data_IF_677083621657
#
_entry.id   IF_677083621657
#
_cell.length_a   1.000
_cell.length_b   1.000
_cell.length_c   1.000
_cell.angle_alpha   90.00
_cell.angle_beta   90.00
_cell.angle_gamma   90.00
#
_symmetry.space_group_name_H-M   'P 1'
#
loop_
_entity.id
_entity.type
_entity.pdbx_description
1 polymer ?
#
# COMPACT_ATOMS: atom_id res chain seq x y z
N UNK A 1 4.95 3.51 11.21
CA UNK A 1 5.11 2.25 11.62
C UNK A 1 3.73 2.22 12.24
N UNK A 2 4.03 2.19 13.87
CA UNK A 2 2.98 2.00 14.48
C UNK A 2 1.56 1.79 14.41
N UNK A 3 0.77 3.02 14.01
CA UNK A 3 -0.80 2.99 13.35
C UNK A 3 -1.18 1.96 11.99
N UNK A 4 0.09 1.65 11.45
CA UNK A 4 -0.20 0.73 10.36
C UNK A 4 -0.32 -0.52 10.71
N UNK A 5 0.36 -0.55 11.55
CA UNK A 5 -0.22 -2.62 12.31
C UNK A 5 -1.49 -2.57 12.96
N UNK A 6 -1.66 -0.73 13.86
CA UNK A 6 -3.38 -0.66 14.24
C UNK A 6 -4.08 -0.93 12.80
N UNK A 7 -4.16 -0.13 11.66
CA UNK A 7 -5.27 -0.45 10.79
C UNK A 7 -4.22 -1.78 10.09
N UNK A 8 -4.07 -2.48 10.04
CA UNK A 8 -3.72 -3.80 9.66
C UNK A 8 -4.42 -4.86 10.53
N UNK A 9 -4.42 -4.81 12.07
CA UNK A 9 -5.11 -5.36 13.23
C UNK A 9 -6.61 -5.06 12.69
N UNK A 10 -7.35 -4.13 12.62
CA UNK A 10 -8.62 -3.67 12.12
C UNK A 10 -9.26 -3.99 10.86
N UNK A 11 -7.78 -4.42 9.66
CA UNK A 11 -8.46 -4.93 8.75
C UNK A 11 -8.88 -6.17 8.65
N UNK A 12 -8.26 -7.51 9.56
CA UNK A 12 -8.61 -8.34 10.21
C UNK A 12 -9.26 -8.46 10.71
N UNK A 13 -9.73 -8.12 12.08
CA UNK A 13 -10.95 -8.02 12.60
C UNK A 13 -12.62 -7.61 12.79
N UNK A 14 -12.14 -6.50 12.06
CA UNK A 14 -13.00 -5.26 11.21
C UNK A 14 -13.74 -5.98 10.10
N UNK A 15 -12.95 -6.48 9.33
CA UNK A 15 -13.30 -6.92 7.97
C UNK A 15 -13.59 -5.68 6.94
N UNK A 16 -12.17 -4.69 7.26
CA UNK A 16 -12.47 -3.24 6.82
C UNK A 16 -11.73 -3.40 6.15
N UNK A 17 -11.09 -2.74 4.59
CA UNK A 17 -9.91 -2.26 4.06
C UNK A 17 -9.69 -1.21 4.16
N UNK A 18 -8.66 -0.83 4.82
CA UNK A 18 -7.78 0.30 4.96
C UNK A 18 -7.11 1.17 4.07
N UNK A 19 -7.81 2.39 3.82
CA UNK A 19 -7.35 3.15 2.73
C UNK A 19 -5.99 4.44 3.00
N UNK A 20 -5.23 4.65 2.61
CA UNK A 20 -4.19 5.64 2.66
C UNK A 20 -4.23 6.14 1.72
N UNK A 21 -3.64 7.68 1.71
CA UNK A 21 -2.63 8.84 1.11
C UNK A 21 -1.86 9.22 1.98
N UNK A 22 -0.97 9.58 0.63
CA UNK A 22 0.33 10.56 1.43
C UNK A 22 0.69 11.15 0.22
N UNK A 23 1.66 12.22 0.46
CA UNK A 23 2.08 13.32 -0.50
C UNK A 23 3.24 12.67 -1.30
N UNK A 24 3.08 13.06 -2.65
CA UNK A 24 3.75 12.20 -3.82
C UNK A 24 4.94 11.80 -3.41
N UNK A 25 6.12 13.18 -2.86
CA UNK A 25 7.30 12.81 -2.33
C UNK A 25 7.85 11.76 -1.11
N UNK A 26 6.68 11.31 -0.66
CA UNK A 26 6.98 10.00 0.23
C UNK A 26 5.87 9.08 0.15
N UNK A 27 5.55 8.57 -0.58
CA UNK A 27 5.08 7.49 -1.21
C UNK A 27 5.79 6.18 -1.14
N UNK A 28 6.97 6.39 -1.66
CA UNK A 28 8.36 5.42 -1.51
C UNK A 28 8.45 4.81 -0.41
N UNK A 29 8.50 6.09 1.04
CA UNK A 29 8.72 5.94 2.17
C UNK A 29 7.32 5.52 2.97
N UNK A 30 6.14 5.30 2.19
CA UNK A 30 4.95 4.47 2.95
C UNK A 30 4.85 3.11 2.85
N UNK A 31 5.43 2.87 1.32
CA UNK A 31 5.64 1.32 0.49
C UNK A 31 6.31 1.00 1.34
N UNK A 32 7.54 1.31 1.91
CA UNK A 32 8.96 0.75 2.91
C UNK A 32 8.10 0.23 4.31
N UNK A 33 7.54 1.49 4.36
CA UNK A 33 6.84 1.34 5.82
C UNK A 33 6.01 -0.19 5.89
N UNK A 34 5.24 -0.04 5.01
CA UNK A 34 3.75 -1.35 4.71
C UNK A 34 4.73 -2.65 4.73
N UNK A 35 5.78 -2.62 4.05
CA UNK A 35 6.79 -3.42 3.57
C UNK A 35 7.40 -4.30 5.26
N UNK A 36 7.90 -3.46 5.91
CA UNK A 36 8.38 -3.57 7.43
C UNK A 36 7.42 -4.33 8.46
N UNK A 37 6.03 -3.55 8.57
CA UNK A 37 5.32 -3.30 9.51
C UNK A 37 4.36 -4.85 9.31
N UNK A 38 3.45 -4.90 7.87
CA UNK A 38 2.65 -5.57 7.73
C UNK A 38 3.08 -7.58 7.43
N UNK A 39 2.02 -7.92 7.60
CA UNK A 39 2.09 -9.68 7.38
C UNK A 39 2.65 -9.94 6.02
N UNK A 40 3.84 -10.81 5.76
CA UNK A 40 4.21 -10.83 4.00
C UNK A 40 2.70 -11.37 3.20
N UNK A 41 1.61 -11.95 3.98
CA UNK A 41 0.82 -12.55 3.24
C UNK A 41 -0.63 -11.06 3.15
N UNK A 42 -0.57 -9.96 3.87
CA UNK A 42 -1.11 -9.15 3.56
C UNK A 42 -1.34 -8.73 2.13
N UNK A 43 -2.62 -8.50 1.67
CA UNK A 43 -2.71 -8.05 0.09
C UNK A 43 -2.36 -5.69 0.13
N UNK A 44 -1.73 -6.22 -0.50
CA UNK A 44 -1.21 -4.69 -1.17
C UNK A 44 -2.07 -3.99 -1.79
N UNK A 45 -2.98 -3.31 -2.06
CA UNK A 45 -2.91 -2.48 -3.67
C UNK A 45 -2.43 -0.66 -3.57
N UNK A 46 -1.78 -0.84 -4.58
CA UNK A 46 -1.10 -0.08 -5.00
C UNK A 46 -1.96 1.00 -6.35
N UNK A 47 -2.71 1.93 -6.27
CA UNK A 47 -2.89 2.52 -7.69
C UNK A 47 -2.74 3.90 -7.69
N UNK A 48 -1.58 4.43 -8.81
CA UNK A 48 -1.04 5.82 -9.10
C UNK A 48 -2.04 5.86 -10.13
N UNK A 49 -1.85 7.51 -10.29
CA UNK A 49 -1.96 8.13 -12.04
C UNK A 49 -3.51 7.72 -12.29
N UNK A 50 -4.34 7.42 -11.55
CA UNK A 50 -5.84 6.74 -11.55
C UNK A 50 -6.46 7.92 -12.85
N UNK A 51 -6.88 7.34 -13.99
CA UNK A 51 -7.54 8.09 -15.30
C UNK A 51 -6.17 8.72 -16.03
N UNK A 52 -5.00 8.85 -15.94
CA UNK A 52 -3.94 8.93 -16.38
C UNK A 52 -3.55 7.77 -17.38
N UNK A 53 -2.87 8.34 -18.43
CA UNK A 53 -2.17 7.54 -19.15
C UNK A 53 -0.77 6.77 -18.63
N UNK A 54 -0.35 7.20 -17.88
CA UNK A 54 0.38 6.36 -16.90
C UNK A 54 0.02 5.76 -15.62
N UNK A 55 -1.08 5.04 -16.12
CA UNK A 55 -2.37 4.83 -14.67
C UNK A 55 -1.66 2.87 -13.86
N UNK A 56 -1.28 3.00 -12.39
CA UNK A 56 -0.26 1.63 -12.26
C UNK A 56 -1.68 1.41 -11.25
N UNK A 57 -2.16 0.56 -11.35
CA UNK A 57 -2.66 0.03 -10.69
C UNK A 57 -2.62 -1.62 -10.02
N UNK A 58 -2.28 -2.43 -8.71
CA UNK A 58 -1.94 -3.61 -8.57
C UNK A 58 -2.01 -3.99 -7.68
N UNK A 59 -2.49 -5.07 -7.43
CA UNK A 59 -2.56 -6.21 -5.65
C UNK A 59 -1.59 -6.92 -5.94
N UNK A 60 -0.87 -7.22 -4.66
CA UNK A 60 0.44 -8.31 -4.39
C UNK A 60 0.11 -8.19 -3.07
N UNK A 61 0.99 -9.74 -2.48
CA UNK A 61 1.04 -9.51 -1.08
C UNK A 61 2.63 -8.27 -0.88
N UNK A 62 2.01 -8.43 0.45
CA UNK A 62 3.08 -7.29 0.87
C UNK A 62 4.54 -8.00 1.02
N UNK A 63 4.73 -9.58 0.78
CA UNK A 63 6.09 -9.96 0.96
C UNK A 63 7.13 -9.35 -0.97
N UNK A 64 6.01 -9.60 -2.08
CA UNK A 64 6.07 -9.35 -3.53
C UNK A 64 6.34 -7.66 -3.34
N UNK A 65 6.40 -7.22 -2.82
CA UNK A 65 6.32 -5.93 -3.06
C UNK A 65 7.95 -5.33 -3.08
N UNK A 66 8.14 -5.99 -1.82
CA UNK A 66 9.90 -5.77 -1.65
C UNK A 66 10.69 -5.99 -2.58
N UNK A 67 10.18 -6.78 -3.33
CA UNK A 67 11.13 -7.71 -4.54
C UNK A 67 10.92 -6.61 -5.85
N UNK A 68 9.39 -5.97 -6.06
CA UNK A 68 9.09 -5.33 -6.95
C UNK A 68 8.61 -4.13 -6.72
N UNK A 69 9.44 -2.99 -6.06
CA UNK A 69 9.04 -1.82 -5.63
C UNK A 69 8.63 -0.95 -7.20
N UNK A 70 8.21 -0.42 -7.22
CA UNK A 70 7.62 0.28 -8.22
C UNK A 70 8.24 2.01 -7.70
N UNK A 71 8.23 3.03 -8.78
CA UNK A 71 8.88 3.71 -9.15
C UNK A 71 7.39 5.08 -8.68
N UNK A 72 7.30 5.27 -7.45
CA UNK A 72 6.26 6.26 -7.12
C UNK A 72 6.43 8.06 -6.69
N UNK A 73 7.84 7.67 -7.32
CA UNK A 73 8.33 8.91 -6.57
C UNK A 73 7.83 10.37 -7.72
N UNK A 74 6.92 11.37 -6.90
CA UNK A 74 5.99 12.28 -7.27
C UNK A 74 4.90 11.96 -8.15
N UNK A 75 4.56 10.52 -7.87
CA UNK A 75 3.06 10.43 -8.69
C UNK A 75 2.57 10.34 -7.36
N UNK A 76 0.90 10.85 -7.52
CA UNK A 76 -0.39 10.31 -6.47
C UNK A 76 -0.92 8.81 -6.29
N UNK A 77 -0.31 8.52 -5.13
CA UNK A 77 -0.85 7.56 -4.90
C UNK A 77 -2.22 7.26 -3.84
N UNK A 78 -2.65 6.30 -4.06
CA UNK A 78 -3.55 5.70 -3.18
C UNK A 78 -3.17 4.14 -2.88
N UNK A 79 -2.96 4.01 -1.39
CA UNK A 79 -2.37 2.43 -0.55
C UNK A 79 -3.73 1.82 -0.30
N UNK A 80 -4.25 0.51 -0.47
CA UNK A 80 -5.25 -0.23 0.56
C UNK A 80 -4.28 -1.47 0.89
N UNK A 81 -4.83 -1.62 1.97
CA UNK A 81 -4.86 -3.32 2.54
C UNK A 81 -5.86 -3.90 2.68
N UNK A 82 -6.38 -5.02 2.40
CA UNK A 82 -7.39 -5.75 2.70
C UNK A 82 -6.86 -7.58 2.99
N UNK A 83 -7.47 -8.23 3.48
CA UNK A 83 -7.72 -9.63 3.80
C UNK A 83 -9.16 -10.26 2.55
N UNK A 84 -8.60 -10.97 1.86
CA UNK A 84 -9.30 -12.00 0.76
C UNK A 84 -9.37 -13.27 1.67
#
# INVERSE_FOLDING_TARGET
>A
AERIKVFESRMYTEHETQIFIETPYRNNKLLEDFIRTCRPSTRLCIACNITCDDEFIRTLPVREWAENIPDLKKKPAIFLIGAS
#
